data_IF_023568399336
#
_entry.id   IF_023568399336
#
_cell.length_a   1.000
_cell.length_b   1.000
_cell.length_c   1.000
_cell.angle_alpha   90.00
_cell.angle_beta   90.00
_cell.angle_gamma   90.00
#
_symmetry.space_group_name_H-M   'P 1'
#
loop_
_entity.id
_entity.type
_entity.pdbx_description
1 polymer ?
#
# COMPACT_ATOMS: atom_id res chain seq x y z
N UNK A 1 16.68 -11.22 -14.66
CA UNK A 1 15.49 -10.73 -13.94
C UNK A 1 15.98 -10.23 -12.73
N UNK A 2 16.28 -8.89 -12.22
CA UNK A 2 16.61 -8.22 -11.08
C UNK A 2 15.91 -9.56 -9.79
N UNK A 3 16.64 -9.52 -8.95
CA UNK A 3 16.72 -10.35 -7.75
C UNK A 3 15.33 -9.34 -7.14
N UNK A 4 14.49 -10.34 -6.83
CA UNK A 4 13.49 -8.99 -6.10
C UNK A 4 13.66 -9.12 -4.73
N UNK A 5 14.24 -9.79 -3.87
CA UNK A 5 14.79 -10.09 -2.78
C UNK A 5 16.01 -9.16 -2.27
N UNK A 6 15.56 -8.36 -0.95
CA UNK A 6 16.84 -7.24 -0.79
C UNK A 6 17.50 -8.23 0.22
N UNK A 7 18.00 -9.26 0.10
CA UNK A 7 18.75 -10.53 0.83
C UNK A 7 19.94 -9.96 2.08
N UNK A 8 20.65 -8.85 1.56
CA UNK A 8 21.74 -8.12 2.04
C UNK A 8 21.39 -6.73 2.44
N UNK A 9 19.60 -6.62 2.94
CA UNK A 9 18.74 -5.44 3.38
C UNK A 9 18.21 -5.89 4.68
N UNK A 10 18.07 -5.91 6.15
CA UNK A 10 18.12 -6.26 7.11
C UNK A 10 17.26 -5.20 7.96
N UNK A 11 15.95 -4.60 7.04
CA UNK A 11 15.34 -3.53 7.27
C UNK A 11 13.62 -3.85 7.12
N UNK A 12 12.57 -3.19 8.17
CA UNK A 12 11.34 -3.70 7.79
C UNK A 12 10.98 -3.00 6.61
N UNK A 13 11.69 -2.09 6.09
CA UNK A 13 10.79 -1.15 4.56
C UNK A 13 11.79 -1.59 3.46
N UNK A 14 12.86 -2.69 3.51
CA UNK A 14 13.35 -3.73 2.73
C UNK A 14 11.97 -5.12 2.14
N UNK A 15 11.74 -5.32 3.47
CA UNK A 15 10.64 -6.29 3.26
C UNK A 15 9.40 -5.98 2.92
N UNK A 16 9.21 -4.74 3.01
CA UNK A 16 7.78 -3.97 2.92
C UNK A 16 7.59 -3.78 1.11
N UNK A 17 8.99 -3.54 0.70
CA UNK A 17 9.01 -3.31 -0.51
C UNK A 17 9.33 -4.97 -1.39
N UNK A 18 9.54 -5.91 -1.10
CA UNK A 18 9.15 -7.24 -1.28
C UNK A 18 7.98 -7.58 -1.81
N UNK A 19 7.04 -7.24 -0.89
CA UNK A 19 5.94 -6.92 -1.06
C UNK A 19 4.98 -5.99 -1.69
N UNK A 20 5.05 -4.49 -1.40
CA UNK A 20 4.82 -3.23 -2.17
C UNK A 20 5.60 -2.38 -3.24
N UNK A 21 6.85 -2.87 -3.08
CA UNK A 21 7.48 -1.82 -3.99
C UNK A 21 7.43 -2.43 -5.36
N UNK A 22 6.85 -3.27 -5.84
CA UNK A 22 6.52 -3.17 -7.23
C UNK A 22 5.57 -2.12 -7.67
N UNK A 23 5.69 -1.39 -9.09
CA UNK A 23 5.23 -0.52 -9.58
C UNK A 23 3.55 -0.75 -9.51
N UNK A 24 2.60 -1.69 -9.67
CA UNK A 24 1.34 -1.68 -9.81
C UNK A 24 0.91 -1.95 -8.48
N UNK A 25 1.72 -2.64 -7.75
CA UNK A 25 0.71 -2.92 -5.89
C UNK A 25 0.11 -2.48 -5.47
N UNK A 26 0.72 -1.09 -4.81
CA UNK A 26 0.39 0.03 -4.73
C UNK A 26 -0.79 0.35 -5.18
N UNK A 27 -0.86 0.78 -6.60
CA UNK A 27 -2.21 1.46 -7.55
C UNK A 27 -3.08 0.29 -7.26
N UNK A 28 -2.78 -1.11 -7.27
CA UNK A 28 -3.79 -1.60 -6.99
C UNK A 28 -4.80 -1.80 -5.68
N UNK A 29 -3.72 -1.86 -4.78
CA UNK A 29 -4.30 -1.74 -3.49
C UNK A 29 -5.33 -0.11 -3.10
N UNK A 30 -4.48 0.83 -4.08
CA UNK A 30 -5.22 1.88 -3.50
C UNK A 30 -6.36 1.86 -4.51
N UNK A 31 -6.50 1.52 -5.41
CA UNK A 31 -7.55 0.96 -6.93
C UNK A 31 -9.24 0.21 -5.83
N UNK A 32 -8.98 -0.94 -5.24
CA UNK A 32 -9.33 -1.66 -4.49
C UNK A 32 -10.11 -1.11 -3.33
N UNK A 33 -8.74 -0.38 -2.53
CA UNK A 33 -9.37 0.29 -1.34
C UNK A 33 -10.39 1.66 -1.29
N UNK A 34 -10.45 2.30 -2.61
CA UNK A 34 -11.40 2.81 -3.34
C UNK A 34 -12.48 2.52 -3.89
N UNK A 35 -12.64 0.51 -3.98
CA UNK A 35 -13.99 0.13 -3.71
C UNK A 35 -14.08 -0.95 -5.50
N UNK A 36 -12.98 -0.70 -6.50
CA UNK A 36 -12.57 -1.28 -7.43
C UNK A 36 -12.92 -2.82 -7.20
N UNK A 37 -13.39 -3.51 -7.70
CA UNK A 37 -13.66 -4.78 -7.16
C UNK A 37 -13.48 -5.85 -8.54
N UNK A 38 -13.72 -5.92 -9.49
CA UNK A 38 -13.87 -6.56 -10.83
C UNK A 38 -11.95 -6.22 -11.51
N UNK A 39 -11.53 -7.78 -12.19
CA UNK A 39 -10.47 -7.66 -13.28
C UNK A 39 -10.50 -6.48 -13.95
N UNK A 40 -11.89 -6.16 -14.81
CA UNK A 40 -11.71 -5.06 -16.21
C UNK A 40 -11.67 -4.01 -15.41
N UNK A 41 -12.56 -3.30 -13.81
CA UNK A 41 -11.95 -2.19 -13.46
C UNK A 41 -10.63 -1.94 -13.12
N UNK A 42 -10.17 -2.84 -12.99
CA UNK A 42 -8.71 -2.77 -12.41
C UNK A 42 -7.97 -2.22 -13.73
N UNK A 43 -8.42 -3.17 -14.52
CA UNK A 43 -7.44 -3.20 -16.41
C UNK A 43 -7.83 -1.25 -16.83
N UNK A 44 -9.06 -1.23 -16.58
CA UNK A 44 -9.43 0.32 -17.65
C UNK A 44 -8.60 1.04 -16.95
N UNK A 45 -9.22 1.34 -14.93
CA UNK A 45 -8.09 2.10 -14.30
C UNK A 45 -6.81 2.54 -14.63
N UNK A 46 -6.06 0.93 -14.48
CA UNK A 46 -4.55 1.08 -14.66
C UNK A 46 -3.68 0.99 -16.43
N UNK A 47 -4.62 0.55 -17.32
CA UNK A 47 -3.93 0.58 -18.22
C UNK A 47 -2.94 -0.49 -18.32
N UNK A 48 -2.75 -1.17 -17.27
CA UNK A 48 -2.08 -2.57 -17.26
C UNK A 48 -1.76 -3.62 -18.15
N UNK A 49 -1.55 -4.20 -18.69
CA UNK A 49 -1.27 -5.82 -19.66
C UNK A 49 -2.11 -6.74 -18.70
N UNK A 50 -3.10 -7.42 -19.61
CA UNK A 50 -3.68 -8.84 -18.30
C UNK A 50 -2.90 -9.39 -17.83
N UNK A 51 -1.79 -9.84 -18.40
CA UNK A 51 -1.14 -11.01 -17.95
C UNK A 51 -0.21 -10.44 -16.70
N UNK A 52 0.32 -9.29 -16.98
CA UNK A 52 0.83 -8.58 -15.77
C UNK A 52 0.06 -8.38 -14.43
N UNK A 53 -1.43 -7.98 -14.88
CA UNK A 53 -2.66 -7.45 -13.91
C UNK A 53 -3.03 -8.80 -13.05
N UNK A 54 -3.01 -10.06 -13.78
CA UNK A 54 -3.03 -11.46 -13.23
C UNK A 54 -2.20 -12.19 -12.57
N UNK A 55 -1.22 -12.12 -12.66
CA UNK A 55 -0.06 -12.15 -12.20
C UNK A 55 -0.18 -11.12 -10.53
N UNK A 56 0.07 -9.95 -10.77
CA UNK A 56 -0.61 -9.33 -9.69
C UNK A 56 -1.25 -9.38 -8.40
N UNK A 57 -2.81 -9.90 -9.21
CA UNK A 57 -3.78 -10.08 -8.30
C UNK A 57 -4.38 -11.48 -7.52
N UNK A 58 -3.40 -12.08 -8.33
CA UNK A 58 -2.95 -13.90 -7.86
C UNK A 58 -2.09 -13.65 -6.70
N UNK A 59 -1.09 -12.98 -6.63
CA UNK A 59 0.18 -12.33 -6.01
C UNK A 59 -0.10 -11.73 -4.63
N UNK A 60 -1.13 -10.59 -5.04
CA UNK A 60 -1.73 -9.89 -4.07
C UNK A 60 -2.42 -10.77 -2.75
N UNK A 61 -3.56 -11.92 -3.43
CA UNK A 61 -4.12 -12.91 -3.12
C UNK A 61 -3.03 -13.71 -1.99
N UNK A 62 -2.20 -14.37 -2.84
CA UNK A 62 -1.07 -15.26 -2.17
C UNK A 62 -0.69 -14.57 -1.05
N UNK A 63 0.04 -13.50 -0.85
CA UNK A 63 0.03 -12.30 0.29
C UNK A 63 -0.53 -11.92 1.20
N UNK A 64 -2.38 -12.59 1.13
CA UNK A 64 -3.15 -12.06 1.63
C UNK A 64 -3.77 -10.69 1.84
N UNK A 65 -3.37 -9.69 1.25
CA UNK A 65 -3.59 -8.22 1.06
C UNK A 65 -5.13 -8.22 -0.01
N UNK A 66 -5.60 -9.23 -0.76
CA UNK A 66 -7.02 -9.41 -1.84
C UNK A 66 -7.42 -10.81 -1.42
N UNK A 67 -8.81 -10.61 -0.80
CA UNK A 67 -9.61 -12.05 -1.04
C UNK A 67 -10.15 -12.47 -2.36
N UNK A 68 -10.44 -13.31 -2.80
CA UNK A 68 -10.71 -13.64 -4.17
C UNK A 68 -12.21 -14.09 -4.19
N UNK A 69 -12.91 -13.40 -3.88
CA UNK A 69 -14.78 -13.96 -3.31
C UNK A 69 -15.69 -14.07 -4.81
N UNK A 70 -16.47 -15.36 -5.02
CA UNK A 70 -17.12 -15.75 -5.86
C UNK A 70 -18.44 -15.05 -5.60
N UNK A 71 -18.87 -14.07 -6.00
CA UNK A 71 -20.15 -13.95 -5.69
C UNK A 71 -21.30 -14.28 -6.91
N UNK A 72 -20.96 -14.83 -7.86
CA UNK A 72 -21.81 -15.59 -8.60
C UNK A 72 -21.50 -16.84 -9.01
N UNK A 73 -22.21 -17.48 -8.97
CA UNK A 73 -21.51 -19.45 -8.97
C UNK A 73 -22.23 -19.57 -10.78
N UNK A 74 -23.26 -19.52 -11.53
CA UNK A 74 -23.74 -19.44 -12.90
C UNK A 74 -23.68 -18.26 -13.67
N UNK A 75 -23.11 -17.94 -14.62
CA UNK A 75 -21.58 -18.38 -14.76
C UNK A 75 -20.75 -17.84 -13.32
N UNK A 76 -19.39 -18.42 -13.04
CA UNK A 76 -18.85 -18.55 -12.08
C UNK A 76 -17.87 -17.00 -11.99
N UNK A 77 -18.14 -15.59 -11.16
CA UNK A 77 -17.86 -14.47 -11.22
C UNK A 77 -17.23 -14.13 -9.99
N UNK A 78 -15.61 -13.83 -10.10
CA UNK A 78 -15.13 -13.05 -8.43
C UNK A 78 -14.95 -11.82 -9.23
N UNK A 79 -14.68 -11.32 -7.69
CA UNK A 79 -14.33 -10.49 -6.80
C UNK A 79 -12.87 -10.25 -6.10
N UNK A 80 -12.20 -9.33 -6.27
CA UNK A 80 -11.40 -8.98 -5.15
C UNK A 80 -11.40 -7.66 -4.01
N UNK A 81 -11.72 -8.68 -2.84
CA UNK A 81 -11.79 -7.59 -1.76
C UNK A 81 -10.69 -7.52 -0.83
N UNK A 82 -10.29 -6.51 -0.50
CA UNK A 82 -9.29 -6.00 0.30
C UNK A 82 -9.77 -5.85 1.69
N UNK A 83 -8.52 -7.21 2.24
CA UNK A 83 -8.18 -7.39 3.35
C UNK A 83 -8.06 -6.77 4.60
N UNK A 84 -7.97 -6.87 5.84
CA UNK A 84 -7.51 -5.86 7.00
C UNK A 84 -5.91 -5.32 6.43
N UNK A 85 -5.43 -6.29 6.22
CA UNK A 85 -3.88 -5.97 6.10
C UNK A 85 -3.71 -5.64 4.69
N UNK A 86 -5.13 -5.04 4.39
CA UNK A 86 -4.39 -3.98 3.04
C UNK A 86 -4.96 -2.97 3.98
N UNK A 87 -6.23 -3.05 4.13
CA UNK A 87 -6.49 -1.39 4.51
C UNK A 87 -5.47 -1.03 5.87
N UNK A 88 -4.94 -1.66 6.76
CA UNK A 88 -3.84 -1.15 7.36
C UNK A 88 -2.78 -0.71 6.32
N UNK A 89 -2.64 -0.72 5.30
CA UNK A 89 -1.40 -0.08 4.25
C UNK A 89 -2.11 1.41 3.53
N UNK A 90 -3.68 1.54 4.04
CA UNK A 90 -3.65 2.86 4.06
C UNK A 90 -3.22 4.23 4.49
N UNK A 91 -2.48 3.77 5.56
CA UNK A 91 -2.01 4.99 6.03
C UNK A 91 -0.61 5.23 5.74
N UNK A 92 0.25 4.52 4.85
CA UNK A 92 1.77 4.42 4.38
C UNK A 92 1.35 5.23 2.78
N UNK A 93 0.28 4.76 1.87
CA UNK A 93 -0.34 4.44 0.87
C UNK A 93 -0.70 6.26 0.92
N UNK A 94 -1.65 7.35 1.90
CA UNK A 94 -1.44 8.45 2.08
C UNK A 94 -0.41 9.20 2.30
N UNK A 95 0.55 8.98 3.48
CA UNK A 95 2.09 9.01 3.11
C UNK A 95 2.30 9.21 2.38
N UNK A 96 2.51 8.28 1.55
CA UNK A 96 3.13 8.52 0.05
C UNK A 96 2.53 9.36 -1.02
N UNK A 97 1.39 9.20 -1.10
CA UNK A 97 0.44 10.50 -1.81
C UNK A 97 0.74 12.12 -1.67
N UNK A 98 0.77 12.36 -0.12
CA UNK A 98 1.10 13.34 0.44
C UNK A 98 2.57 14.14 0.09
N UNK A 99 3.34 13.32 -0.38
CA UNK A 99 4.68 13.38 -0.47
C UNK A 99 4.62 13.85 -1.88
N UNK A 100 4.01 12.46 -2.81
CA UNK A 100 3.95 13.29 -4.13
C UNK A 100 3.04 14.58 -4.16
N UNK A 101 2.33 14.90 -3.51
CA UNK A 101 1.00 15.71 -3.58
C UNK A 101 2.16 17.49 -3.27
N UNK A 102 3.21 17.41 -2.51
CA UNK A 102 4.45 18.16 -2.01
C UNK A 102 5.02 18.39 -3.13
N UNK A 103 5.65 16.93 -3.94
CA UNK A 103 7.11 17.41 -4.49
C UNK A 103 6.98 16.90 -5.79
N UNK A 104 5.99 16.32 -6.21
CA UNK A 104 5.96 16.03 -7.22
C UNK A 104 4.78 16.86 -8.25
N UNK A 105 4.70 18.13 -7.84
CA UNK A 105 3.31 18.97 -8.04
C UNK A 105 2.75 18.76 -9.67
N UNK A 106 1.45 18.68 -9.47
CA UNK A 106 1.30 18.99 -10.90
C UNK A 106 0.40 20.75 -10.75
N UNK A 107 0.44 21.17 -11.56
CA UNK A 107 -0.09 22.26 -12.35
C UNK A 107 -1.62 22.18 -11.94
N UNK A 108 -2.45 21.31 -12.09
CA UNK A 108 -3.56 21.36 -11.80
C UNK A 108 -3.83 21.20 -10.08
N UNK A 109 -3.20 20.67 -9.08
CA UNK A 109 -2.85 20.29 -7.93
C UNK A 109 -2.93 18.66 -8.00
N UNK A 110 -2.99 18.62 -6.49
CA UNK A 110 -3.42 16.76 -6.23
C UNK A 110 -4.50 16.53 -6.69
N UNK A 111 -4.41 15.50 -7.44
CA UNK A 111 -5.02 14.68 -8.32
C UNK A 111 -6.52 13.45 -7.09
N UNK A 112 -6.11 13.45 -5.93
CA UNK A 112 -6.99 13.12 -4.88
C UNK A 112 -7.10 13.73 -3.86
N UNK A 113 -8.43 14.35 -2.70
CA UNK A 113 -7.84 14.84 -1.22
C UNK A 113 -8.64 14.11 -0.38
N UNK A 114 -7.54 14.02 0.59
CA UNK A 114 -8.59 13.14 2.11
C UNK A 114 -9.39 13.55 2.83
N UNK A 115 -10.52 13.15 3.00
CA UNK A 115 -11.81 13.54 3.50
C UNK A 115 -11.97 12.66 5.28
N UNK A 116 -11.95 13.00 6.12
CA UNK A 116 -12.54 12.52 7.17
C UNK A 116 -14.20 12.39 7.12
N UNK A 117 -14.64 10.77 7.02
CA UNK A 117 -16.23 10.45 7.14
C UNK A 117 -17.08 10.85 8.08
N UNK A 118 -17.50 12.39 8.25
CA UNK A 118 -18.11 13.17 9.18
C UNK A 118 -18.46 14.73 9.14
N UNK A 119 -16.92 14.94 9.05
CA UNK A 119 -16.72 16.26 9.65
C UNK A 119 -16.05 17.21 8.09
N UNK A 120 -15.57 16.43 7.02
CA UNK A 120 -15.09 16.91 5.98
C UNK A 120 -14.06 17.73 6.11
N UNK A 121 -13.43 17.08 7.09
CA UNK A 121 -11.89 17.70 7.28
C UNK A 121 -10.85 17.50 6.79
N UNK A 122 -10.05 17.76 6.43
CA UNK A 122 -8.55 17.02 5.71
C UNK A 122 -8.01 16.14 6.55
N UNK A 123 -7.56 14.86 6.16
CA UNK A 123 -6.79 14.07 7.32
C UNK A 123 -5.18 13.73 6.63
N UNK A 124 -4.02 13.82 7.34
CA UNK A 124 -3.06 13.99 7.30
C UNK A 124 -2.19 12.38 8.53
N UNK A 125 -1.63 12.26 8.01
CA UNK A 125 -0.38 11.19 8.71
C UNK A 125 0.48 12.05 9.76
N UNK A 126 0.66 11.36 10.82
CA UNK A 126 1.18 11.76 11.98
C UNK A 126 2.31 11.13 12.51
N UNK A 127 3.43 11.11 12.92
CA UNK A 127 4.35 10.13 14.03
C UNK A 127 4.58 11.06 14.76
N UNK A 128 3.20 9.90 15.83
CA UNK A 128 3.12 9.81 17.44
C UNK A 128 4.08 9.01 18.13
N UNK A 129 4.49 9.19 19.17
CA UNK A 129 5.29 8.71 20.36
C UNK A 129 4.12 7.77 21.50
N UNK A 130 4.63 6.50 21.20
CA UNK A 130 3.21 5.42 22.09
C UNK A 130 3.86 5.69 23.41
N UNK A 131 4.86 6.60 23.66
CA UNK A 131 4.96 6.83 25.75
C UNK A 131 4.22 7.95 25.74
N UNK A 132 4.92 9.38 25.06
CA UNK A 132 4.34 10.34 25.67
C UNK A 132 3.02 11.08 24.89
N UNK A 133 2.61 10.93 23.80
CA UNK A 133 1.39 10.96 23.42
C UNK A 133 1.61 12.20 22.19
N UNK A 134 2.61 12.56 22.17
CA UNK A 134 2.99 13.71 21.31
C UNK A 134 3.36 13.65 19.58
N UNK A 135 2.76 14.31 19.01
CA UNK A 135 2.87 14.47 17.63
C UNK A 135 5.00 14.81 17.26
N UNK A 136 5.42 14.19 16.80
CA UNK A 136 6.51 14.41 16.65
C UNK A 136 7.36 14.59 14.79
N UNK A 137 8.25 15.42 14.76
CA UNK A 137 8.84 15.62 13.21
C UNK A 137 9.82 14.54 13.02
N UNK A 138 10.42 14.31 11.77
CA UNK A 138 11.63 13.49 10.75
C UNK A 138 12.95 13.26 12.30
N UNK A 139 13.21 14.87 12.58
CA UNK A 139 14.32 15.18 13.18
C UNK A 139 14.34 14.98 14.61
N UNK A 140 13.17 14.51 15.09
CA UNK A 140 12.65 13.83 16.40
C UNK A 140 13.10 12.47 16.72
N UNK A 141 13.18 12.15 14.94
CA UNK A 141 12.99 10.33 15.49
C UNK A 141 14.62 10.03 15.26
N UNK A 142 14.67 8.30 16.01
CA UNK A 142 16.14 7.77 15.88
C UNK A 142 15.52 6.63 15.72
N UNK A 143 16.08 5.81 14.51
CA UNK A 143 16.07 4.85 13.91
C UNK A 143 17.26 3.60 14.47
N UNK A 144 16.88 3.15 16.03
CA UNK A 144 17.45 2.34 16.50
C UNK A 144 17.31 0.93 16.36
N UNK A 145 18.67 -0.30 16.05
CA UNK A 145 18.47 -1.82 15.53
C UNK A 145 17.51 -2.19 17.00
N UNK A 146 16.68 -2.85 16.38
CA UNK A 146 16.11 -3.59 16.76
C UNK A 146 16.37 -5.33 17.20
N UNK A 147 15.54 -6.29 17.77
CA UNK A 147 15.99 -7.54 17.91
C UNK A 147 16.69 -8.13 16.95
N UNK A 148 16.18 -7.98 15.47
CA UNK A 148 16.35 -9.13 14.63
C UNK A 148 17.47 -8.76 13.93
N UNK A 149 18.49 -7.35 14.09
CA UNK A 149 19.42 -7.08 13.76
C UNK A 149 20.65 -6.89 14.77
N UNK A 150 20.29 -7.58 15.94
CA UNK A 150 21.36 -7.70 17.24
C UNK A 150 21.83 -9.27 16.89
N UNK A 151 20.44 -9.87 16.71
CA UNK A 151 21.01 -11.75 16.91
C UNK A 151 21.84 -12.14 15.92
N UNK A 152 22.57 -11.37 15.23
CA UNK A 152 23.36 -11.80 13.85
C UNK A 152 24.52 -12.30 14.19
N UNK A 153 25.39 -13.52 13.84
CA UNK A 153 26.60 -14.43 14.01
C UNK A 153 27.62 -13.34 13.54
N UNK A 154 28.70 -12.99 13.96
CA UNK A 154 29.48 -11.61 13.79
C UNK A 154 30.33 -12.66 12.72
#
# INVERSE_FOLDING_TARGET
MLGRTYDSQLCSIARTLEVVGERWTLLIIRDALLGLRRFEEFQDSLGIARNVLTNRLSKLVDDGLLDRVCYQERPARYEYQPTSKAKDLLTALLALMHWGDEHAEDPAGPPRITNHAGCGGNVREQLVCTQCGQVVGPDAVHLLPGPALTDLPI
#
